data_IF_680346684119
#
_entry.id   IF_680346684119
#
_cell.length_a   1.000
_cell.length_b   1.000
_cell.length_c   1.000
_cell.angle_alpha   90.00
_cell.angle_beta   90.00
_cell.angle_gamma   90.00
#
_symmetry.space_group_name_H-M   'P 1'
#
loop_
_entity.id
_entity.type
_entity.pdbx_description
1 polymer ?
#
# COMPACT_ATOMS: atom_id res chain seq x y z
N UNK A 1 -14.58 26.13 0.49
CA UNK A 1 -13.59 26.71 1.13
C UNK A 1 -12.51 25.68 1.58
N UNK A 2 -11.80 25.55 0.52
CA UNK A 2 -10.87 24.21 0.66
C UNK A 2 -10.28 23.71 1.75
N UNK A 3 -11.10 22.70 1.73
CA UNK A 3 -9.78 21.65 2.85
C UNK A 3 -8.30 21.06 1.92
N UNK A 4 -7.24 21.87 2.22
CA UNK A 4 -6.13 21.98 1.37
C UNK A 4 -5.39 21.82 3.02
N UNK A 5 -5.12 20.18 3.89
CA UNK A 5 -4.94 19.69 4.41
C UNK A 5 -4.97 18.05 4.86
N UNK A 6 -4.44 16.74 4.51
CA UNK A 6 -4.61 15.73 5.16
C UNK A 6 -5.27 15.27 4.09
N UNK A 7 -4.42 15.06 2.11
CA UNK A 7 -4.87 13.98 1.53
C UNK A 7 -3.25 12.72 1.79
N UNK A 8 -3.63 11.74 2.45
CA UNK A 8 -2.47 10.71 2.47
C UNK A 8 -1.60 10.42 1.21
N UNK A 9 -2.23 10.44 0.19
CA UNK A 9 -1.62 10.46 -0.66
C UNK A 9 -1.12 10.84 -1.64
N UNK A 10 -1.56 12.66 -1.41
CA UNK A 10 -0.38 13.98 -1.71
C UNK A 10 0.71 14.05 -1.03
N UNK A 11 0.50 13.54 -0.12
CA UNK A 11 1.41 13.82 0.40
C UNK A 11 2.67 12.68 0.48
N UNK A 12 2.42 11.18 0.64
CA UNK A 12 3.01 10.23 0.24
C UNK A 12 4.01 10.26 -1.20
N UNK A 13 2.96 10.84 -2.56
CA UNK A 13 3.56 11.47 -3.43
C UNK A 13 4.74 12.74 -3.63
N UNK A 14 4.19 13.59 -2.64
CA UNK A 14 5.21 14.71 -2.23
C UNK A 14 7.29 14.23 -1.90
N UNK A 15 6.29 12.97 -0.80
CA UNK A 15 7.38 12.69 -0.12
C UNK A 15 8.46 11.60 -0.86
N UNK A 16 7.46 10.76 -2.06
CA UNK A 16 8.53 10.16 -3.17
C UNK A 16 8.81 11.50 -3.69
N UNK A 17 8.78 12.35 -4.24
CA UNK A 17 9.26 13.34 -5.23
C UNK A 17 10.41 13.82 -4.64
N UNK A 18 10.29 14.33 -3.35
CA UNK A 18 10.91 14.57 -2.62
C UNK A 18 12.64 13.83 -2.28
N UNK A 19 12.01 12.60 -2.32
CA UNK A 19 13.41 11.51 -2.19
C UNK A 19 14.22 11.47 -3.39
N UNK A 20 13.36 11.25 -4.15
CA UNK A 20 14.01 10.94 -5.97
C UNK A 20 14.96 12.34 -6.31
N UNK A 21 14.85 13.42 -5.74
CA UNK A 21 15.14 14.94 -6.33
C UNK A 21 17.30 14.52 -5.25
N UNK A 22 17.03 13.48 -4.21
CA UNK A 22 18.67 13.21 -3.58
C UNK A 22 18.67 11.97 -3.67
N UNK A 23 18.33 11.44 -4.42
CA UNK A 23 18.24 9.88 -4.45
C UNK A 23 18.06 9.06 -6.33
N UNK A 24 18.67 10.14 -7.39
CA UNK A 24 17.67 9.66 -8.76
C UNK A 24 17.70 7.96 -9.13
N UNK A 25 18.60 7.32 -8.57
CA UNK A 25 18.50 5.68 -8.90
C UNK A 25 17.45 5.18 -8.31
N UNK A 26 16.86 5.61 -7.35
CA UNK A 26 15.25 5.16 -6.69
C UNK A 26 14.22 5.57 -7.68
N UNK A 27 14.38 6.72 -8.53
CA UNK A 27 13.19 7.11 -9.34
C UNK A 27 12.32 6.12 -10.39
N UNK A 28 13.05 5.51 -11.11
CA UNK A 28 11.65 4.23 -11.30
C UNK A 28 11.32 3.48 -10.67
N UNK A 29 11.49 3.03 -9.61
CA UNK A 29 11.08 2.56 -8.49
C UNK A 29 10.13 2.66 -8.07
N UNK A 30 9.88 4.43 -7.27
CA UNK A 30 8.92 5.53 -6.93
C UNK A 30 7.75 5.68 -7.72
N UNK A 31 8.56 6.03 -9.07
CA UNK A 31 7.39 5.98 -10.08
C UNK A 31 6.51 5.06 -10.62
N UNK A 32 7.10 3.65 -10.32
CA UNK A 32 6.40 2.46 -10.85
C UNK A 32 5.06 2.34 -9.37
N UNK A 33 6.28 2.61 -8.10
CA UNK A 33 5.06 2.33 -7.39
C UNK A 33 4.09 3.25 -6.50
N UNK A 34 4.29 4.45 -6.86
CA UNK A 34 3.70 5.78 -6.42
C UNK A 34 2.93 6.47 -7.41
N UNK A 35 4.11 7.58 -8.18
CA UNK A 35 3.69 8.47 -9.11
C UNK A 35 2.50 8.08 -10.20
N UNK A 36 2.52 6.95 -10.27
CA UNK A 36 2.10 5.89 -11.51
C UNK A 36 0.57 5.74 -11.37
N UNK A 37 0.49 5.80 -9.78
CA UNK A 37 -0.82 5.29 -9.15
C UNK A 37 -2.19 6.48 -9.78
N UNK A 38 -3.19 6.20 -9.30
CA UNK A 38 -4.45 7.51 -9.28
C UNK A 38 -4.50 7.65 -7.47
N UNK A 39 -4.24 6.44 -7.10
CA UNK A 39 -4.34 6.68 -5.69
C UNK A 39 -3.70 5.73 -4.44
N UNK A 40 -3.88 6.24 -3.34
CA UNK A 40 -2.72 5.37 -1.86
C UNK A 40 -3.75 4.22 -1.95
N UNK A 41 -4.57 3.53 -2.32
CA UNK A 41 -5.12 1.90 -2.47
C UNK A 41 -4.65 1.08 -3.39
N UNK A 42 -4.78 1.81 -4.64
CA UNK A 42 -3.96 1.31 -6.04
C UNK A 42 -2.80 1.01 -5.49
N UNK A 43 -1.74 2.33 -4.61
CA UNK A 43 -0.24 2.01 -4.91
C UNK A 43 0.21 0.98 -3.87
N UNK A 44 -0.55 0.84 -2.68
CA UNK A 44 -0.67 -0.32 -1.44
C UNK A 44 -1.07 -1.49 -2.24
N UNK A 45 -2.08 -1.64 -2.81
CA UNK A 45 -2.58 -2.79 -3.68
C UNK A 45 -1.21 -3.21 -4.73
N UNK A 46 -0.87 -2.12 -5.50
CA UNK A 46 0.34 -2.85 -6.03
C UNK A 46 1.75 -3.47 -5.66
N UNK A 47 2.10 -2.66 -4.57
CA UNK A 47 2.88 -2.73 -3.44
C UNK A 47 2.65 -4.39 -3.38
N UNK A 48 1.95 -4.52 -2.26
CA UNK A 48 1.33 -5.51 -1.98
C UNK A 48 1.27 -6.96 -2.82
N UNK A 49 1.27 -6.90 -4.21
CA UNK A 49 1.04 -7.83 -4.97
C UNK A 49 2.25 -8.27 -5.89
N UNK A 50 3.31 -7.14 -5.89
CA UNK A 50 4.99 -6.83 -6.25
C UNK A 50 5.32 -8.00 -4.70
N UNK A 51 4.93 -7.96 -3.11
CA UNK A 51 5.69 -8.32 -2.73
C UNK A 51 5.54 -9.47 -2.19
N UNK A 52 4.40 -10.05 -2.54
CA UNK A 52 3.53 -11.41 -2.43
C UNK A 52 4.26 -12.21 -3.83
N UNK A 53 3.79 -11.90 -5.23
CA UNK A 53 4.18 -12.55 -6.37
C UNK A 53 5.69 -12.99 -6.28
N UNK A 54 6.55 -12.66 -5.60
CA UNK A 54 7.66 -13.07 -5.37
C UNK A 54 7.80 -14.69 -5.04
N UNK A 55 6.78 -15.39 -4.24
CA UNK A 55 6.60 -16.81 -4.46
C UNK A 55 6.06 -17.22 -5.89
N UNK A 56 6.57 -18.68 -5.36
CA UNK A 56 6.21 -19.97 -6.63
C UNK A 56 4.94 -19.96 -7.34
N UNK A 57 3.98 -18.88 -6.08
CA UNK A 57 2.36 -19.74 -6.32
C UNK A 57 1.91 -18.55 -7.48
N UNK A 58 1.66 -17.26 -7.12
CA UNK A 58 0.65 -16.09 -8.21
C UNK A 58 1.83 -15.09 -8.75
N UNK A 59 1.00 -14.83 -9.82
CA UNK A 59 1.86 -13.22 -10.45
C UNK A 59 1.21 -12.15 -9.78
N UNK A 60 1.98 -11.05 -9.63
CA UNK A 60 1.33 -9.93 -9.89
C UNK A 60 -0.24 -9.42 -10.09
N UNK A 61 0.60 -9.48 -11.49
CA UNK A 61 -0.77 -9.75 -12.55
C UNK A 61 -2.30 -10.22 -12.15
N UNK A 62 -2.05 -11.33 -11.22
CA UNK A 62 -2.97 -12.27 -10.34
C UNK A 62 -3.44 -11.32 -9.36
N UNK A 63 -2.50 -11.21 -8.69
CA UNK A 63 -2.74 -10.88 -7.21
C UNK A 63 -3.31 -9.48 -7.10
N UNK A 64 -2.40 -8.46 -8.25
CA UNK A 64 -3.29 -7.15 -8.41
C UNK A 64 -4.62 -6.93 -8.09
N UNK A 65 -5.29 -7.16 -9.17
CA UNK A 65 -6.76 -7.25 -9.55
C UNK A 65 -7.67 -7.26 -8.06
N UNK A 66 -6.85 -8.42 -7.70
CA UNK A 66 -7.92 -9.55 -6.27
C UNK A 66 -7.52 -8.42 -5.18
N UNK A 67 -6.34 -8.05 -5.03
CA UNK A 67 -6.26 -7.26 -3.68
C UNK A 67 -6.77 -6.31 -3.49
N UNK A 68 -6.74 -5.15 -5.27
CA UNK A 68 -6.99 -3.95 -4.77
C UNK A 68 -8.65 -4.16 -4.41
N UNK A 69 -9.07 -5.21 -5.56
CA UNK A 69 -11.07 -5.67 -5.23
C UNK A 69 -11.19 -5.53 -4.26
N UNK A 70 -10.24 -6.03 -3.04
CA UNK A 70 -10.53 -5.96 -1.76
C UNK A 70 -10.29 -4.74 -0.72
N UNK A 71 -9.21 -4.33 -1.08
CA UNK A 71 -9.01 -3.10 -0.44
C UNK A 71 -9.70 -2.06 -0.47
N UNK A 72 -10.30 -1.35 -1.88
CA UNK A 72 -11.14 -0.59 -2.29
C UNK A 72 -12.58 -0.81 -1.81
N UNK A 73 -12.88 -1.15 -0.84
CA UNK A 73 -14.41 -0.79 0.19
C UNK A 73 -14.01 0.34 1.08
N UNK A 74 -15.09 0.71 0.98
CA UNK A 74 -15.27 1.64 1.93
C UNK A 74 -14.96 1.98 2.92
N UNK A 75 -15.14 0.71 3.75
CA UNK A 75 -14.75 0.93 5.12
C UNK A 75 -13.08 0.06 5.41
N UNK A 76 -13.26 -0.91 4.52
CA UNK A 76 -11.44 -1.29 4.43
C UNK A 76 -10.58 -0.22 4.03
N UNK A 77 -10.37 0.67 3.14
CA UNK A 77 -9.88 2.14 2.79
C UNK A 77 -9.84 2.83 4.00
N UNK A 78 -10.64 3.12 4.57
CA UNK A 78 -10.79 4.01 5.71
C UNK A 78 -9.97 3.31 7.13
N UNK A 79 -9.82 1.74 7.08
CA UNK A 79 -9.74 1.11 8.08
C UNK A 79 -7.88 0.87 7.66
N UNK A 80 -7.34 1.10 6.46
CA UNK A 80 -5.82 1.06 5.56
C UNK A 80 -5.11 2.18 6.19
N UNK A 81 -5.96 3.99 6.49
CA UNK A 81 -5.81 5.26 6.62
C UNK A 81 -5.56 5.30 8.29
N UNK A 82 -6.60 4.46 8.99
CA UNK A 82 -6.38 4.57 10.45
C UNK A 82 -5.61 3.81 11.00
N UNK A 83 -4.67 2.44 10.07
CA UNK A 83 -3.37 2.00 10.34
C UNK A 83 -2.31 2.20 9.71
N UNK A 84 -2.34 3.18 8.80
CA UNK A 84 -1.23 4.12 8.40
C UNK A 84 -1.09 5.13 9.65
N UNK A 85 -2.00 5.90 9.95
CA UNK A 85 -1.29 7.15 11.15
C UNK A 85 -1.62 6.64 12.13
N UNK A 86 -1.71 5.16 12.74
CA UNK A 86 -1.14 4.24 13.83
C UNK A 86 -0.19 4.08 14.15
N UNK A 87 0.73 3.16 12.79
CA UNK A 87 1.73 3.50 12.75
C UNK A 87 3.03 4.32 12.59
N UNK A 88 2.66 5.54 11.72
CA UNK A 88 3.38 6.80 11.71
C UNK A 88 3.31 7.56 13.37
N UNK A 89 2.09 7.55 14.05
CA UNK A 89 1.98 8.27 15.65
C UNK A 89 2.51 7.33 16.62
N UNK A 90 2.97 6.05 16.45
CA UNK A 90 3.43 5.45 17.25
C UNK A 90 4.81 4.51 17.54
N UNK A 91 5.07 4.72 16.36
CA UNK A 91 6.88 3.53 16.03
C UNK A 91 7.55 5.23 15.60
N UNK A 92 8.47 5.33 16.63
CA UNK A 92 9.48 5.97 16.67
C UNK A 92 10.59 5.88 15.53
N UNK A 93 10.55 4.30 14.64
CA UNK A 93 11.73 4.26 13.87
C UNK A 93 11.30 4.44 12.42
N UNK A 94 9.89 5.08 12.30
CA UNK A 94 9.16 5.74 11.05
C UNK A 94 9.17 7.12 10.92
N UNK A 95 9.74 7.50 10.01
CA UNK A 95 9.57 9.28 10.30
C UNK A 95 8.86 10.02 9.09
N UNK A 96 8.25 8.92 8.18
CA UNK A 96 7.39 9.53 6.88
C UNK A 96 6.52 8.71 6.38
N UNK A 97 5.87 8.62 5.55
CA UNK A 97 4.27 7.93 4.58
C UNK A 97 5.02 7.58 3.98
N UNK A 98 6.24 7.27 3.06
CA UNK A 98 6.87 6.80 2.44
C UNK A 98 7.96 5.83 3.23
N UNK A 99 8.55 5.85 4.02
CA UNK A 99 9.09 4.78 5.18
C UNK A 99 8.02 3.48 5.36
N UNK A 100 7.04 3.93 6.11
CA UNK A 100 6.33 3.38 6.40
C UNK A 100 5.44 2.26 5.56
N UNK A 101 5.22 3.10 3.95
CA UNK A 101 4.48 2.61 2.82
C UNK A 101 5.57 1.29 2.37
N UNK A 102 6.94 2.06 2.27
CA UNK A 102 7.56 1.36 1.60
C UNK A 102 8.43 -0.57 2.36
N UNK A 103 8.69 0.01 4.10
CA UNK A 103 9.73 -0.89 4.92
C UNK A 103 7.99 -1.44 6.25
N UNK A 104 7.44 -0.65 6.51
CA UNK A 104 6.53 -1.60 7.64
C UNK A 104 6.16 -2.44 7.21
N UNK A 105 6.63 -4.17 7.42
CA UNK A 105 6.40 -5.15 7.39
C UNK A 105 4.41 -5.37 8.30
N UNK A 106 4.86 -4.74 9.18
CA UNK A 106 3.63 -4.96 10.48
C UNK A 106 2.99 -4.45 9.55
N UNK A 107 2.70 -2.83 8.84
CA UNK A 107 1.75 -2.40 8.32
C UNK A 107 1.27 -3.40 6.99
N UNK A 108 2.05 -3.75 6.40
CA UNK A 108 2.18 -4.47 5.09
C UNK A 108 0.98 -5.39 4.66
N UNK A 109 1.55 -6.38 5.95
CA UNK A 109 1.06 -7.50 6.54
C UNK A 109 -0.43 -7.34 7.09
N UNK A 110 -0.71 -6.42 7.91
CA UNK A 110 -2.24 -6.44 8.05
C UNK A 110 -3.40 -6.13 6.65
N UNK A 111 -2.91 -5.29 6.03
CA UNK A 111 -3.33 -4.94 4.75
C UNK A 111 -3.21 -6.45 3.83
N UNK A 112 -2.38 -6.98 3.85
CA UNK A 112 -2.36 -8.43 3.08
C UNK A 112 -3.83 -9.34 3.59
N UNK A 113 -3.24 -8.90 5.16
CA UNK A 113 -4.39 -10.03 5.85
C UNK A 113 -6.25 -9.63 5.62
N UNK A 114 -5.98 -8.30 5.75
CA UNK A 114 -7.36 -7.65 5.33
C UNK A 114 -8.18 -7.68 3.68
N UNK A 115 -7.22 -8.20 2.70
CA UNK A 115 -7.56 -8.59 1.74
C UNK A 115 -7.24 -9.94 1.76
N UNK A 116 -6.70 -10.93 2.57
CA UNK A 116 -7.63 -12.16 2.49
C UNK A 116 -8.76 -12.74 3.26
N UNK A 117 -9.08 -11.87 4.25
CA UNK A 117 -10.64 -11.89 5.13
C UNK A 117 -11.38 -11.22 3.91
N UNK A 118 -11.07 -10.74 2.99
CA UNK A 118 -12.45 -10.44 2.00
C UNK A 118 -12.37 -11.58 0.99
N UNK A 119 -11.69 -12.13 0.89
CA UNK A 119 -11.87 -13.17 -0.11
C UNK A 119 -11.91 -14.48 0.49
N UNK A 120 -12.34 -14.87 2.07
CA UNK A 120 -12.15 -15.77 2.87
C UNK A 120 -13.62 -16.43 2.44
N UNK A 121 -14.62 -15.31 2.71
CA UNK A 121 -15.95 -15.81 2.17
C UNK A 121 -16.41 -16.89 0.68
N UNK A 122 -15.38 -16.63 0.11
CA UNK A 122 -15.30 -17.23 -0.54
C UNK A 122 -14.41 -18.24 -0.96
N UNK A 123 -13.84 -18.98 0.26
CA UNK A 123 -13.39 -20.01 0.20
C UNK A 123 -12.19 -20.80 -1.14
N UNK A 124 -11.30 -19.40 -1.29
CA UNK A 124 -10.65 -19.64 -2.62
C UNK A 124 -8.80 -19.77 -1.93
N UNK A 125 -8.56 -20.48 -2.66
CA UNK A 125 -6.82 -20.72 -2.30
C UNK A 125 -5.84 -19.58 -2.09
N UNK A 126 -6.39 -18.18 -3.13
CA UNK A 126 -6.36 -16.70 -2.85
C UNK A 126 -6.06 -16.30 -1.48
N UNK A 127 -7.65 -16.38 -0.88
CA UNK A 127 -7.78 -16.11 0.62
C UNK A 127 -6.61 -17.32 1.29
N UNK A 128 -5.88 -17.98 1.35
CA UNK A 128 -4.92 -18.76 2.10
C UNK A 128 -3.69 -18.38 1.78
N UNK A 129 -3.67 -17.85 0.66
CA UNK A 129 -2.32 -17.41 0.19
C UNK A 129 -1.87 -16.08 0.56
N UNK A 130 -3.07 -14.91 0.61
CA UNK A 130 -3.27 -13.80 0.89
C UNK A 130 -2.71 -13.48 2.75
#
# INVERSE_FOLDING_TARGET
MNAVDNNIWTKLQSEAEDYIKSNEDYKDFLESLVLSNDDFISSISLKLSRDLSQAWSFSEKKLFPSILQALNTNDVSKAIEKDLNAVISRDPATNTILETFLFSKGFSALQAYRASNYHWKKETLLSYFL
#
